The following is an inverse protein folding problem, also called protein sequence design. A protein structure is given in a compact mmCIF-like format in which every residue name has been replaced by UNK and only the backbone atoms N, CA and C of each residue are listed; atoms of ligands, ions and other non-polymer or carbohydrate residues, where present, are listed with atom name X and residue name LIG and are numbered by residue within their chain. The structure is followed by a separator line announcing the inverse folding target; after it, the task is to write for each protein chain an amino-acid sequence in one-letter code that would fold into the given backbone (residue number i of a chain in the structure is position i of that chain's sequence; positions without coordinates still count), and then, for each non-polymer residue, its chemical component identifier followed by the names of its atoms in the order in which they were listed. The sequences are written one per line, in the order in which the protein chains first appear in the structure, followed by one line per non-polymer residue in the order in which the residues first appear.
data_IF_210865673251
#
_entry.id   IF_210865673251
#
_cell.length_a   1.000
_cell.length_b   1.000
_cell.length_c   1.000
_cell.angle_alpha   90.00
_cell.angle_beta   90.00
_cell.angle_gamma   90.00
#
_symmetry.space_group_name_H-M   'P 1'
#
loop_
_entity.id
_entity.type
_entity.pdbx_description
1 polymer ?
#
# COMPACT_ATOMS: atom_id res chain seq x y z
N UNK A 1 -8.14 7.39 0.83
CA UNK A 1 -7.02 7.18 1.95
C UNK A 1 -5.58 5.96 1.82
N UNK A 2 -4.77 6.52 1.89
CA UNK A 2 -3.91 5.44 1.95
C UNK A 2 -2.67 5.74 3.27
N UNK A 3 -2.94 4.69 3.62
CA UNK A 3 -1.68 4.40 5.11
C UNK A 3 -1.32 3.25 4.61
N UNK A 4 -0.10 3.70 4.97
CA UNK A 4 0.96 2.47 4.80
C UNK A 4 2.24 1.97 6.47
N UNK A 5 0.91 2.85 7.31
CA UNK A 5 1.12 2.15 9.01
C UNK A 5 0.71 1.03 9.01
N UNK A 6 0.60 0.34 8.34
CA UNK A 6 -0.17 -1.38 8.61
C UNK A 6 1.39 -1.83 8.00
N UNK A 7 2.41 -1.81 7.75
CA UNK A 7 3.43 -1.99 7.43
C UNK A 7 4.43 -2.45 8.70
N UNK A 8 4.78 -4.08 8.95
CA UNK A 8 5.11 -4.60 10.12
C UNK A 8 6.24 -3.71 10.33
N UNK A 9 7.31 -3.13 9.95
CA UNK A 9 7.88 -2.08 10.48
C UNK A 9 7.85 -0.80 10.79
N UNK A 10 6.20 -0.61 10.54
CA UNK A 10 6.07 0.66 11.32
C UNK A 10 6.43 1.10 12.45
N UNK A 11 6.70 2.54 13.24
CA UNK A 11 7.36 2.57 14.28
C UNK A 11 6.14 2.83 15.29
N UNK A 12 4.92 3.04 14.95
CA UNK A 12 4.04 3.57 15.59
C UNK A 12 2.69 2.97 15.79
N UNK A 13 2.82 1.48 14.58
CA UNK A 13 1.57 0.88 14.76
C UNK A 13 2.01 -0.73 14.95
N UNK A 14 1.02 -1.47 14.99
CA UNK A 14 1.23 -2.69 15.39
C UNK A 14 0.26 -4.17 13.85
N UNK A 15 0.45 -3.24 12.99
CA UNK A 15 -0.06 -4.62 12.06
C UNK A 15 0.78 -5.30 11.86
N UNK A 16 0.86 -6.19 10.43
CA UNK A 16 1.85 -7.28 10.00
C UNK A 16 2.11 -7.64 8.77
N UNK A 17 1.38 -6.38 7.73
CA UNK A 17 1.97 -6.65 6.54
C UNK A 17 3.06 -6.60 6.40
N UNK A 18 3.57 -7.31 5.10
CA UNK A 18 4.97 -7.43 4.68
C UNK A 18 4.79 -6.76 3.19
N UNK A 19 6.07 -6.19 2.32
CA UNK A 19 6.15 -5.50 1.10
C UNK A 19 5.28 -5.79 -0.03
N UNK A 20 5.27 -7.59 -0.05
CA UNK A 20 4.41 -8.31 -1.12
C UNK A 20 3.08 -8.04 -0.81
N UNK A 21 2.61 -7.41 0.60
CA UNK A 21 0.86 -7.54 0.67
C UNK A 21 0.57 -6.19 0.27
N UNK A 22 1.27 -4.98 0.29
CA UNK A 22 0.66 -4.06 -0.75
C UNK A 22 0.53 -4.28 -1.91
N UNK A 23 1.18 -4.60 -2.97
CA UNK A 23 1.19 -5.07 -4.41
C UNK A 23 -0.17 -6.16 -3.98
N UNK A 24 -0.52 -6.81 -3.36
CA UNK A 24 -1.73 -8.05 -3.66
C UNK A 24 -3.14 -7.09 -3.06
N UNK A 25 -2.61 -5.83 -1.96
CA UNK A 25 -3.56 -4.79 -1.78
C UNK A 25 -3.97 -4.02 -3.06
N UNK A 26 -3.28 -3.65 -3.58
CA UNK A 26 -3.30 -2.77 -4.96
C UNK A 26 -4.14 -3.83 -5.69
N UNK A 27 -3.99 -4.67 -6.08
CA UNK A 27 -4.71 -5.59 -7.15
C UNK A 27 -6.11 -6.29 -6.56
N UNK A 28 -6.27 -6.24 -5.36
CA UNK A 28 -7.20 -6.49 -4.49
C UNK A 28 -8.16 -4.88 -4.83
N UNK A 29 -7.65 -4.15 -5.01
CA UNK A 29 -8.51 -2.72 -5.41
C UNK A 29 -8.55 -2.47 -6.77
N UNK A 30 -7.94 -2.87 -7.39
CA UNK A 30 -8.31 -2.71 -9.16
C UNK A 30 -9.21 -3.33 -9.72
N UNK A 31 -9.43 -4.77 -9.36
CA UNK A 31 -10.55 -5.47 -9.51
C UNK A 31 -12.08 -4.82 -8.80
N UNK A 32 -12.06 -3.67 -8.41
CA UNK A 32 -13.36 -2.96 -8.39
C UNK A 32 -13.72 -2.10 -9.36
N UNK A 33 -12.47 -2.19 -10.79
CA UNK A 33 -13.22 -1.58 -11.90
C UNK A 33 -13.28 0.31 -11.73
N UNK A 34 -13.06 0.69 -11.15
CA UNK A 34 -13.23 2.00 -10.64
C UNK A 34 -12.67 3.41 -11.12
N UNK A 35 -13.03 4.23 -11.44
CA UNK A 35 -12.04 5.27 -11.01
C UNK A 35 -11.96 5.67 -9.76
N UNK A 36 -10.22 5.84 -9.74
CA UNK A 36 -9.48 5.82 -7.98
C UNK A 36 -9.12 6.73 -7.78
N UNK A 37 -8.73 7.38 -6.59
CA UNK A 37 -7.80 8.30 -5.97
C UNK A 37 -6.94 8.13 -5.47
N UNK A 38 -6.21 7.98 -4.70
CA UNK A 38 -5.44 7.52 -3.90
C UNK A 38 -4.61 8.40 -3.20
N UNK A 39 -4.84 8.68 -1.80
CA UNK A 39 -4.38 10.20 -0.90
C UNK A 39 -3.98 9.37 -0.15
N UNK A 40 -2.43 9.81 0.03
CA UNK A 40 -1.28 9.58 1.27
C UNK A 40 -1.49 10.14 2.23
N UNK A 41 -1.73 9.11 3.35
CA UNK A 41 -1.72 9.33 4.74
C UNK A 41 -1.26 9.01 5.35
N UNK A 42 -0.80 8.10 6.29
CA UNK A 42 0.21 7.60 7.72
C UNK A 42 1.06 7.04 6.89
N UNK A 43 2.22 6.55 7.82
CA UNK A 43 3.44 5.22 7.17
C UNK A 43 4.53 6.49 7.80
N UNK A 44 5.19 5.48 8.69
CA UNK A 44 6.28 6.35 9.45
C UNK A 44 7.29 5.64 9.89
N UNK A 45 7.74 4.22 8.87
CA UNK A 45 8.78 3.99 8.17
C UNK A 45 9.50 4.38 6.98
N UNK A 46 10.41 5.50 7.24
CA UNK A 46 10.18 6.67 6.20
C UNK A 46 10.96 6.03 5.13
N UNK A 47 12.19 4.63 5.30
CA UNK A 47 12.80 4.27 4.62
C UNK A 47 12.10 3.42 3.56
N UNK A 48 11.00 2.88 4.03
CA UNK A 48 10.02 1.61 3.32
C UNK A 48 8.88 2.60 2.75
N UNK A 49 8.65 3.58 3.47
CA UNK A 49 7.67 4.29 2.49
C UNK A 49 7.16 4.09 1.23
N UNK A 50 8.15 4.63 0.47
CA UNK A 50 8.55 5.08 -0.87
C UNK A 50 8.20 3.45 -1.48
N UNK A 51 8.92 2.51 -1.35
CA UNK A 51 8.45 0.97 -1.61
C UNK A 51 7.39 0.47 -1.48
N UNK A 52 6.65 0.51 -0.35
CA UNK A 52 5.46 0.31 -0.03
C UNK A 52 4.21 0.80 -0.72
N UNK A 53 4.36 2.46 -0.61
CA UNK A 53 3.87 2.96 -1.34
C UNK A 53 3.71 2.58 -2.99
N UNK A 54 4.39 2.64 -3.80
CA UNK A 54 4.59 1.89 -5.26
C UNK A 54 3.98 0.49 -5.54
N UNK A 55 4.66 0.08 -4.50
CA UNK A 55 4.20 -1.71 -4.71
C UNK A 55 2.21 -1.71 -4.80
N UNK A 56 1.83 -0.84 -3.48
CA UNK A 56 0.33 -0.29 -3.86
C UNK A 56 0.10 -0.05 -5.34
N UNK A 57 0.62 0.57 -5.95
CA UNK A 57 0.36 1.78 -7.03
C UNK A 57 0.96 0.37 -8.39
N UNK A 58 1.79 -0.32 -8.35
CA UNK A 58 2.16 -1.36 -9.11
C UNK A 58 1.39 -2.60 -9.00
N UNK A 59 0.68 -2.75 -8.15
CA UNK A 59 -0.31 -3.81 -7.67
C UNK A 59 -1.64 -3.44 -8.51
N UNK A 60 -2.27 -2.05 -8.47
CA UNK A 60 -3.32 -1.49 -9.29
C UNK A 60 -2.88 -1.37 -10.37
N UNK A 61 -1.81 -1.46 -10.96
CA UNK A 61 -1.77 -0.62 -12.45
C UNK A 61 -1.38 -1.75 -13.22
N UNK A 62 -1.37 -3.22 -12.27
CA UNK A 62 -1.24 -4.73 -13.02
C UNK A 62 -2.19 -4.95 -13.82
N UNK A 63 -1.87 -5.36 -15.10
CA UNK A 63 -3.35 -6.02 -16.04
C UNK A 63 -3.79 -6.96 -15.08
N UNK A 64 -4.86 -7.50 -15.42
CA UNK A 64 -6.15 -7.99 -14.67
C UNK A 64 -5.86 -9.85 -15.23
#
# INVERSE_FOLDING_TARGET
SLGLDTFAGDPISRFQLQPPDFERLGRRLQRLGLPTAFILEGGYAAAELGENAARVIDGFEAPA
#
